data_IF_088135494489
#
_entry.id   IF_088135494489
#
_cell.length_a   1.000
_cell.length_b   1.000
_cell.length_c   1.000
_cell.angle_alpha   90.00
_cell.angle_beta   90.00
_cell.angle_gamma   90.00
#
_symmetry.space_group_name_H-M   'P 1'
#
loop_
_entity.id
_entity.type
_entity.pdbx_description
1 polymer ?
#
# COMPACT_ATOMS: atom_id res chain seq x y z
N UNK A 1 23.02 1.68 8.79
CA UNK A 1 22.46 0.20 8.72
C UNK A 1 23.61 -0.47 8.81
N UNK A 2 23.05 -1.50 9.57
CA UNK A 2 24.34 -2.46 10.33
C UNK A 2 24.85 -3.65 9.14
N UNK A 3 25.89 -3.48 8.59
CA UNK A 3 26.16 -4.53 7.42
C UNK A 3 26.12 -6.24 7.89
N UNK A 4 26.15 -6.01 8.88
CA UNK A 4 26.22 -7.44 9.60
C UNK A 4 24.59 -8.49 9.20
N UNK A 5 23.21 -7.90 9.20
CA UNK A 5 22.37 -8.86 8.68
C UNK A 5 22.23 -8.96 7.49
N UNK A 6 23.15 -8.17 6.21
CA UNK A 6 23.04 -8.58 4.88
C UNK A 6 23.83 -9.80 4.20
N UNK A 7 24.62 -10.67 5.34
CA UNK A 7 25.44 -11.68 5.14
C UNK A 7 24.55 -12.83 4.76
N UNK A 8 23.58 -13.01 4.36
CA UNK A 8 23.05 -13.87 3.39
C UNK A 8 21.56 -13.99 2.95
N UNK A 9 21.20 -13.00 2.09
CA UNK A 9 20.20 -12.82 1.07
C UNK A 9 20.06 -13.89 -0.26
N UNK A 10 19.13 -14.45 -0.36
CA UNK A 10 18.48 -15.62 -1.35
C UNK A 10 17.45 -14.57 -2.08
N UNK A 11 17.51 -14.35 -3.40
CA UNK A 11 16.57 -13.80 -3.94
C UNK A 11 15.99 -15.12 -5.59
N UNK A 12 14.78 -15.04 -5.83
CA UNK A 12 14.46 -15.43 -6.85
C UNK A 12 13.57 -14.40 -7.44
N UNK A 13 13.95 -13.67 -8.77
CA UNK A 13 13.92 -13.16 -9.84
C UNK A 13 13.25 -13.50 -10.41
N UNK A 14 11.32 -13.35 -10.90
CA UNK A 14 10.74 -13.98 -12.25
C UNK A 14 10.43 -12.91 -12.93
N UNK A 15 10.07 -12.75 -14.21
CA UNK A 15 9.61 -12.39 -15.50
C UNK A 15 9.20 -13.20 -16.49
N UNK A 16 8.33 -12.72 -17.64
CA UNK A 16 8.55 -13.60 -19.17
C UNK A 16 9.34 -12.72 -19.98
N UNK A 17 10.10 -11.84 -19.78
CA UNK A 17 11.24 -11.19 -20.43
C UNK A 17 12.45 -11.28 -19.88
N UNK A 18 13.48 -12.60 -21.01
CA UNK A 18 14.87 -12.29 -20.72
C UNK A 18 15.63 -11.42 -20.62
N UNK A 19 15.02 -10.34 -20.88
CA UNK A 19 16.29 -8.69 -21.13
C UNK A 19 15.98 -8.35 -19.86
N UNK A 20 14.68 -8.14 -19.04
CA UNK A 20 14.49 -7.18 -18.04
C UNK A 20 15.12 -8.39 -16.68
N UNK A 21 15.12 -10.03 -17.08
CA UNK A 21 16.24 -10.41 -15.91
C UNK A 21 17.47 -10.66 -16.27
N UNK A 22 18.17 -10.23 -17.54
CA UNK A 22 19.54 -9.91 -17.91
C UNK A 22 19.71 -8.33 -17.15
N UNK A 23 19.19 -7.58 -16.93
CA UNK A 23 18.90 -5.80 -16.41
C UNK A 23 18.89 -6.14 -15.18
N UNK A 24 17.96 -7.14 -14.24
CA UNK A 24 17.92 -7.40 -12.91
C UNK A 24 19.38 -8.37 -12.64
N UNK A 25 20.15 -8.99 -13.12
CA UNK A 25 21.45 -9.44 -13.13
C UNK A 25 22.03 -8.18 -13.01
N UNK A 26 22.81 -7.07 -13.84
CA UNK A 26 23.63 -6.28 -14.12
C UNK A 26 23.15 -5.23 -12.74
N UNK A 27 22.02 -5.08 -12.58
CA UNK A 27 21.91 -4.19 -11.52
C UNK A 27 22.08 -4.67 -10.05
N UNK A 28 21.67 -6.25 -9.96
CA UNK A 28 22.27 -6.71 -8.61
C UNK A 28 23.71 -7.15 -8.10
N UNK A 29 24.52 -6.90 -9.67
CA UNK A 29 26.04 -7.11 -9.62
C UNK A 29 26.53 -5.86 -9.25
N UNK A 30 26.05 -4.78 -9.91
CA UNK A 30 26.31 -3.27 -9.29
C UNK A 30 26.19 -3.26 -8.07
N UNK A 31 24.99 -3.05 -7.81
CA UNK A 31 24.97 -2.93 -6.64
C UNK A 31 25.49 -3.92 -5.42
N UNK A 32 25.34 -5.29 -5.46
CA UNK A 32 26.52 -5.83 -4.36
C UNK A 32 27.96 -5.55 -4.26
N UNK A 33 29.10 -5.07 -5.84
CA UNK A 33 30.16 -4.68 -6.10
C UNK A 33 30.14 -2.98 -5.16
N UNK A 34 29.01 -1.88 -5.35
CA UNK A 34 29.14 -1.09 -4.37
C UNK A 34 28.25 -0.97 -2.80
N UNK A 35 27.64 -1.85 -2.41
CA UNK A 35 27.74 -1.82 -0.96
C UNK A 35 28.76 -3.26 -0.55
N UNK A 36 29.64 -3.92 -1.27
CA UNK A 36 30.55 -4.68 -0.52
C UNK A 36 30.02 -6.28 -0.20
N UNK A 37 28.80 -7.08 -0.61
CA UNK A 37 28.40 -8.21 -0.13
C UNK A 37 28.49 -9.33 -1.35
N UNK A 38 28.49 -10.08 -1.22
CA UNK A 38 28.50 -11.15 -2.19
C UNK A 38 27.55 -11.65 -3.29
N UNK A 39 27.83 -11.62 -4.26
CA UNK A 39 26.95 -11.93 -5.49
C UNK A 39 26.78 -13.23 -5.46
N UNK A 40 25.99 -13.42 -5.00
CA UNK A 40 25.80 -14.99 -4.15
C UNK A 40 24.40 -15.15 -3.55
N UNK A 41 23.53 -15.14 -4.49
CA UNK A 41 21.68 -14.77 -4.33
C UNK A 41 20.81 -14.83 -4.91
N UNK A 42 21.19 -14.19 -5.94
CA UNK A 42 20.38 -14.09 -6.91
C UNK A 42 19.90 -15.09 -7.97
N UNK A 43 18.89 -15.83 -8.30
CA UNK A 43 18.34 -16.58 -9.20
C UNK A 43 17.01 -16.21 -10.12
N UNK A 44 17.34 -15.82 -11.50
CA UNK A 44 16.28 -15.34 -12.49
C UNK A 44 15.72 -16.26 -12.78
N UNK A 45 14.45 -16.66 -13.15
CA UNK A 45 13.55 -17.79 -13.82
C UNK A 45 12.50 -17.30 -14.80
N UNK A 46 12.85 -17.17 -15.96
CA UNK A 46 11.81 -16.80 -16.93
C UNK A 46 10.63 -17.51 -16.87
N UNK A 47 9.43 -16.97 -16.65
CA UNK A 47 7.92 -17.52 -16.45
C UNK A 47 7.04 -16.64 -16.70
N UNK A 48 5.61 -17.28 -17.15
CA UNK A 48 4.92 -16.47 -17.00
C UNK A 48 4.01 -15.81 -15.55
N UNK A 49 3.71 -15.19 -15.22
CA UNK A 49 2.89 -14.90 -13.95
C UNK A 49 1.12 -15.27 -13.41
N UNK A 50 1.21 -15.74 -14.80
CA UNK A 50 -0.27 -15.83 -14.66
C UNK A 50 -0.24 -17.23 -14.70
N UNK A 51 0.51 -17.98 -14.60
CA UNK A 51 0.72 -19.34 -14.07
C UNK A 51 1.66 -19.63 -13.26
N UNK A 52 1.85 -19.16 -12.10
CA UNK A 52 2.78 -19.14 -11.59
C UNK A 52 3.30 -20.36 -11.20
N UNK A 53 2.29 -21.38 -11.03
CA UNK A 53 3.18 -22.91 -10.52
C UNK A 53 3.24 -23.74 -11.13
N UNK A 54 2.91 -23.00 -12.90
CA UNK A 54 3.28 -23.99 -14.00
C UNK A 54 4.89 -23.69 -14.73
N UNK A 55 5.24 -25.14 -15.22
CA UNK A 55 7.00 -25.08 -15.96
C UNK A 55 8.35 -24.84 -14.75
N UNK A 56 9.22 -24.42 -15.17
CA UNK A 56 10.13 -23.83 -14.32
C UNK A 56 9.69 -22.97 -13.10
N UNK A 57 9.27 -22.15 -13.45
CA UNK A 57 9.04 -20.81 -12.63
C UNK A 57 8.16 -21.61 -10.78
N UNK A 58 7.01 -22.36 -11.19
CA UNK A 58 6.75 -23.18 -10.29
C UNK A 58 7.26 -24.12 -9.32
N UNK A 59 8.62 -24.64 -10.24
CA UNK A 59 9.39 -26.14 -9.36
C UNK A 59 10.25 -25.06 -8.69
N UNK A 60 11.06 -23.78 -8.98
CA UNK A 60 11.62 -23.07 -8.13
C UNK A 60 11.10 -22.09 -7.20
N UNK A 61 9.99 -21.49 -7.30
CA UNK A 61 8.79 -21.00 -6.39
C UNK A 61 8.81 -22.23 -5.23
N UNK A 62 8.34 -23.57 -5.33
CA UNK A 62 8.41 -24.29 -4.85
C UNK A 62 9.86 -24.87 -3.73
N UNK A 63 11.01 -24.67 -4.56
CA UNK A 63 11.85 -25.13 -4.09
C UNK A 63 12.73 -24.06 -3.32
N UNK A 64 12.34 -22.69 -3.83
CA UNK A 64 13.38 -21.45 -2.64
C UNK A 64 12.18 -21.44 -1.71
N UNK A 65 11.03 -22.17 -1.47
CA UNK A 65 10.31 -21.33 -0.35
C UNK A 65 10.45 -22.26 0.70
N UNK A 66 9.98 -21.90 2.20
CA UNK A 66 9.13 -20.67 2.30
C UNK A 66 9.54 -19.57 2.39
N UNK A 67 9.11 -18.01 1.91
CA UNK A 67 9.41 -16.85 1.79
C UNK A 67 9.40 -15.49 2.87
N UNK A 68 10.00 -15.19 3.08
CA UNK A 68 9.99 -14.21 4.20
C UNK A 68 8.96 -12.75 3.26
N UNK A 69 9.83 -12.48 2.58
CA UNK A 69 8.97 -11.53 1.61
C UNK A 69 8.88 -11.88 -0.07
N UNK A 70 7.57 -11.96 -0.86
CA UNK A 70 7.22 -11.48 -1.77
C UNK A 70 6.84 -10.46 -2.44
N UNK A 71 7.77 -9.82 -3.35
CA UNK A 71 7.30 -8.51 -4.01
C UNK A 71 6.70 -8.70 -5.57
N UNK A 72 5.58 -7.70 -5.33
CA UNK A 72 4.97 -8.31 -6.97
C UNK A 72 4.56 -6.82 -7.22
N UNK A 73 5.51 -6.34 -8.02
CA UNK A 73 5.66 -4.40 -8.09
C UNK A 73 5.46 -3.76 -9.55
N UNK A 74 4.14 -2.92 -9.88
CA UNK A 74 4.14 -2.83 -11.29
C UNK A 74 3.88 -3.39 -12.09
N UNK A 75 3.46 -4.84 -11.65
CA UNK A 75 3.17 -5.66 -13.27
C UNK A 75 1.84 -6.73 -13.24
N UNK A 76 1.73 -6.29 -11.47
CA UNK A 76 0.31 -7.45 -11.54
C UNK A 76 -1.19 -6.77 -12.32
N UNK A 77 -0.83 -5.68 -12.63
CA UNK A 77 -1.88 -4.75 -13.61
C UNK A 77 -1.40 -4.91 -14.96
N UNK A 78 -0.97 -5.39 -15.58
CA UNK A 78 -0.66 -6.33 -16.89
C UNK A 78 -1.04 -7.24 -17.11
N UNK A 79 -1.07 -8.21 -15.85
CA UNK A 79 -1.85 -9.12 -16.10
C UNK A 79 -3.42 -9.71 -16.36
N UNK A 80 -3.72 -10.59 -17.24
CA UNK A 80 -4.82 -11.05 -17.71
C UNK A 80 -5.79 -9.81 -18.77
N UNK A 81 -4.84 -9.20 -19.25
CA UNK A 81 -5.92 -8.02 -20.30
C UNK A 81 -7.08 -8.11 -21.22
N UNK A 82 -6.56 -9.52 -21.67
CA UNK A 82 -8.14 -10.48 -22.04
C UNK A 82 -8.98 -10.42 -21.55
N UNK A 83 -9.27 -10.97 -20.15
CA UNK A 83 -9.97 -11.57 -19.51
C UNK A 83 -11.39 -10.64 -18.81
N UNK A 84 -12.22 -11.49 -18.77
CA UNK A 84 -13.66 -11.04 -18.43
C UNK A 84 -14.01 -9.81 -17.32
N UNK A 85 -13.20 -10.85 -16.06
CA UNK A 85 -12.34 -10.39 -15.02
C UNK A 85 -11.01 -10.19 -14.50
N UNK A 86 -10.18 -9.25 -15.03
CA UNK A 86 -9.03 -9.64 -14.27
C UNK A 86 -8.58 -9.44 -12.87
N UNK A 87 -9.12 -8.33 -12.27
CA UNK A 87 -8.96 -8.64 -10.79
C UNK A 87 -9.18 -9.85 -10.09
N UNK A 88 -9.92 -10.11 -10.45
CA UNK A 88 -10.64 -11.84 -9.90
C UNK A 88 -9.12 -13.26 -10.03
N UNK A 89 -9.57 -13.07 -11.34
CA UNK A 89 -8.01 -13.90 -12.01
C UNK A 89 -6.79 -13.63 -11.57
N UNK A 90 -6.15 -11.89 -11.14
CA UNK A 90 -5.13 -11.40 -10.44
C UNK A 90 -5.20 -11.75 -8.91
N UNK A 91 -6.54 -12.04 -8.17
CA UNK A 91 -6.74 -12.33 -7.08
C UNK A 91 -6.10 -13.92 -6.76
N UNK A 92 -6.38 -15.11 -7.78
CA UNK A 92 -6.17 -16.17 -8.06
C UNK A 92 -4.83 -16.38 -8.18
N UNK A 93 -3.65 -15.33 -8.96
CA UNK A 93 -2.59 -15.53 -8.60
C UNK A 93 -1.98 -15.20 -7.30
N UNK A 94 -2.64 -14.51 -6.88
CA UNK A 94 -1.59 -13.86 -5.22
C UNK A 94 -2.01 -14.92 -4.14
N UNK A 95 -3.39 -15.74 -4.36
CA UNK A 95 -3.82 -16.95 -3.48
C UNK A 95 -3.04 -17.94 -3.95
N UNK A 96 -2.39 -18.03 -4.73
CA UNK A 96 -1.62 -19.12 -5.79
C UNK A 96 -0.38 -19.55 -4.57
N UNK A 97 0.20 -17.71 -4.38
CA UNK A 97 1.48 -17.72 -3.44
C UNK A 97 1.59 -17.50 -2.29
N UNK A 98 0.19 -17.16 -1.99
CA UNK A 98 0.43 -17.27 -0.60
C UNK A 98 0.74 -18.56 0.17
N UNK A 99 0.43 -19.81 0.40
CA UNK A 99 1.59 -20.81 0.78
C UNK A 99 2.78 -21.14 0.78
N UNK A 100 3.16 -20.04 0.28
CA UNK A 100 4.78 -20.12 0.27
C UNK A 100 5.27 -18.73 0.81
N UNK A 101 4.54 -18.27 1.69
CA UNK A 101 4.76 -17.35 2.94
C UNK A 101 5.53 -17.95 4.00
N UNK A 102 6.65 -17.68 4.43
CA UNK A 102 6.72 -18.20 5.82
C UNK A 102 6.05 -17.71 7.04
N UNK A 103 5.89 -17.99 8.43
CA UNK A 103 4.65 -17.80 9.05
C UNK A 103 4.88 -16.24 8.92
N UNK A 104 6.14 -15.77 9.85
CA UNK A 104 6.23 -14.10 9.69
C UNK A 104 6.42 -13.28 8.19
N UNK A 105 6.07 -13.91 7.24
CA UNK A 105 6.37 -13.40 5.90
C UNK A 105 5.32 -12.43 5.17
N UNK A 106 5.61 -11.38 4.50
CA UNK A 106 4.69 -10.71 3.98
C UNK A 106 4.86 -10.72 2.24
N UNK A 107 3.82 -10.44 1.87
CA UNK A 107 3.45 -10.27 0.51
C UNK A 107 3.04 -8.93 0.42
N UNK A 108 3.86 -8.09 -0.54
CA UNK A 108 4.00 -7.30 -0.73
C UNK A 108 3.51 -6.50 -2.23
N UNK A 109 1.93 -6.31 -2.75
CA UNK A 109 2.12 -5.63 -4.29
C UNK A 109 2.24 -4.42 -4.06
N UNK A 110 2.51 -3.83 -5.31
CA UNK A 110 2.75 -2.40 -5.44
C UNK A 110 2.22 -1.82 -6.48
N UNK A 111 1.48 -0.59 -6.75
CA UNK A 111 0.63 -0.44 -8.30
C UNK A 111 0.93 1.05 -8.65
N UNK A 112 1.12 1.47 -9.78
CA UNK A 112 0.75 2.73 -10.31
C UNK A 112 -0.37 3.40 -9.50
N UNK A 113 -0.53 4.45 -8.94
CA UNK A 113 -1.51 5.27 -7.82
C UNK A 113 -2.47 6.19 -8.98
N UNK A 114 -2.54 5.41 -10.56
CA UNK A 114 -3.95 5.63 -11.87
C UNK A 114 -5.09 5.38 -10.88
N UNK A 115 -6.06 6.23 -11.27
CA UNK A 115 -7.24 5.37 -10.88
C UNK A 115 -7.73 4.29 -11.25
N UNK A 116 -7.23 3.86 -12.61
CA UNK A 116 -7.94 2.60 -12.93
C UNK A 116 -7.20 1.24 -12.36
N UNK A 117 -5.91 1.43 -12.22
CA UNK A 117 -4.75 0.30 -11.57
C UNK A 117 -4.97 0.36 -10.33
N UNK A 118 -5.18 0.92 -9.39
CA UNK A 118 -5.90 1.46 -7.82
C UNK A 118 -7.41 0.70 -8.26
N UNK A 119 -7.84 1.40 -8.37
CA UNK A 119 -9.35 0.66 -8.63
C UNK A 119 -9.22 -1.07 -8.39
N UNK A 120 -8.45 -1.49 -9.89
CA UNK A 120 -8.13 -3.04 -10.11
C UNK A 120 -7.79 -3.69 -8.71
N UNK A 121 -6.62 -2.88 -7.84
CA UNK A 121 -5.87 -3.27 -6.81
C UNK A 121 -7.36 -3.66 -5.71
N UNK A 122 -7.92 -2.55 -5.12
CA UNK A 122 -9.28 -2.36 -4.87
C UNK A 122 -10.43 -3.78 -4.96
N UNK A 123 -10.31 -3.84 -6.03
CA UNK A 123 -11.19 -5.10 -6.50
C UNK A 123 -10.76 -6.84 -6.41
N UNK A 124 -9.41 -6.77 -6.86
CA UNK A 124 -8.74 -8.03 -6.30
C UNK A 124 -8.31 -8.10 -4.97
N UNK A 125 -8.31 -7.08 -3.90
CA UNK A 125 -8.17 -7.44 -2.99
C UNK A 125 -9.44 -7.99 -1.74
N UNK A 126 -11.28 -7.11 -2.65
CA UNK A 126 -11.89 -7.52 -2.23
C UNK A 126 -12.13 -8.65 -2.43
N UNK A 127 -11.84 -9.67 -4.07
CA UNK A 127 -12.02 -10.86 -4.07
C UNK A 127 -11.18 -11.95 -3.53
N UNK A 128 -10.08 -11.43 -2.92
CA UNK A 128 -9.04 -12.33 -2.40
C UNK A 128 -9.24 -12.19 -0.78
N UNK A 129 -9.57 -11.35 -0.36
CA UNK A 129 -10.84 -11.33 1.43
C UNK A 129 -11.74 -12.30 1.69
N UNK A 130 -12.80 -12.06 0.13
CA UNK A 130 -13.44 -13.46 0.27
C UNK A 130 -13.45 -14.72 0.56
N UNK A 131 -12.11 -15.17 0.37
CA UNK A 131 -11.44 -16.41 0.21
C UNK A 131 -11.34 -16.90 1.74
N UNK A 132 -10.64 -15.59 2.42
CA UNK A 132 -10.41 -15.89 3.46
C UNK A 132 -9.06 -16.72 4.27
N UNK A 133 -8.17 -16.49 2.94
CA UNK A 133 -6.65 -17.29 3.02
C UNK A 133 -5.53 -16.27 3.86
N UNK A 134 -5.91 -14.81 3.38
CA UNK A 134 -5.12 -13.91 4.27
C UNK A 134 -5.38 -12.59 5.30
N UNK A 135 -4.63 -12.23 6.08
CA UNK A 135 -4.95 -10.97 7.03
C UNK A 135 -4.52 -9.27 5.71
N UNK A 136 -5.03 -8.52 5.65
CA UNK A 136 -4.41 -7.30 5.60
C UNK A 136 -3.66 -6.64 6.77
N UNK A 137 -2.52 -6.65 6.56
CA UNK A 137 -1.68 -6.36 7.19
C UNK A 137 -1.63 -4.42 7.16
N UNK A 138 -1.35 -4.32 6.07
CA UNK A 138 -1.66 -2.44 5.44
C UNK A 138 -1.89 -2.03 4.19
N UNK A 139 -2.47 -1.58 3.65
CA UNK A 139 -3.01 -0.10 4.65
C UNK A 139 -4.42 -0.29 4.59
N UNK A 140 -4.94 -1.08 4.48
CA UNK A 140 -6.66 -1.02 4.96
C UNK A 140 -6.59 -1.38 6.18
N UNK A 141 -7.38 -1.29 7.49
CA UNK A 141 -7.90 -1.48 8.87
C UNK A 141 -8.75 -1.89 9.08
N UNK A 142 -9.29 -2.43 8.03
CA UNK A 142 -10.51 -3.39 7.72
C UNK A 142 -9.91 -4.34 6.74
N UNK A 143 -11.43 -5.38 7.09
CA UNK A 143 -11.03 -6.43 6.21
C UNK A 143 -12.72 -6.69 4.75
N UNK A 144 -13.34 -5.67 5.58
CA UNK A 144 -14.66 -5.30 4.60
C UNK A 144 -14.15 -4.70 3.13
N UNK A 145 -15.40 -4.85 2.04
CA UNK A 145 -15.14 -3.93 1.05
C UNK A 145 -14.71 -2.71 1.17
N UNK A 146 -13.50 -2.18 0.00
CA UNK A 146 -13.41 -1.02 0.20
C UNK A 146 -13.52 -0.03 -0.24
N UNK A 147 -13.88 0.97 0.71
CA UNK A 147 -14.93 2.39 0.52
C UNK A 147 -14.88 3.36 -0.60
N UNK A 148 -13.42 2.91 -1.20
CA UNK A 148 -12.85 3.67 -1.92
C UNK A 148 -13.87 3.44 -3.64
N UNK A 149 -14.43 1.88 -3.54
CA UNK A 149 -14.58 2.04 -4.80
C UNK A 149 -16.50 2.21 -4.74
N UNK A 150 -16.67 2.48 -3.79
CA UNK A 150 -17.90 3.00 -3.65
C UNK A 150 -18.89 4.49 -4.55
N UNK A 151 -17.78 5.53 -5.10
CA UNK A 151 -18.09 6.26 -6.15
C UNK A 151 -16.86 5.78 -7.07
N UNK A 152 -17.57 5.99 -8.19
CA UNK A 152 -16.31 5.87 -9.74
C UNK A 152 -15.37 6.38 -9.88
N UNK A 153 -15.47 7.58 -9.45
CA UNK A 153 -13.99 8.56 -9.58
C UNK A 153 -13.67 8.47 -8.81
N UNK A 154 -13.41 7.68 -7.48
CA UNK A 154 -12.73 7.71 -5.95
C UNK A 154 -11.52 6.72 -6.15
N UNK A 155 -10.70 6.58 -5.17
CA UNK A 155 -9.66 5.78 -5.66
C UNK A 155 -8.61 5.68 -4.02
N UNK A 156 -7.93 4.98 -3.40
CA UNK A 156 -6.92 4.72 -2.31
C UNK A 156 -5.48 4.89 -3.01
N UNK A 157 -4.96 5.07 -2.49
CA UNK A 157 -3.45 5.53 -2.53
C UNK A 157 -2.77 5.96 -1.49
N UNK A 158 -1.40 5.73 -1.89
CA UNK A 158 0.14 6.34 -1.02
C UNK A 158 0.41 7.17 -1.46
N UNK A 159 0.99 8.43 -0.90
CA UNK A 159 2.16 9.47 -1.39
C UNK A 159 3.29 9.41 -0.78
N UNK A 160 4.62 9.60 -0.96
CA UNK A 160 5.64 9.39 -0.20
C UNK A 160 6.77 10.58 -1.05
N UNK A 161 7.14 11.44 0.06
CA UNK A 161 7.92 12.84 -0.10
C UNK A 161 9.36 12.23 -1.43
N UNK A 162 9.58 12.74 -2.38
CA UNK A 162 10.87 11.72 -3.32
C UNK A 162 11.97 12.55 -3.11
N UNK A 163 13.07 12.25 -3.00
CA UNK A 163 14.56 13.29 -3.02
C UNK A 163 14.75 12.38 -4.32
N UNK A 164 14.10 13.52 -5.41
CA UNK A 164 14.72 13.06 -7.12
C UNK A 164 16.40 13.03 -7.61
N UNK A 165 16.59 12.37 -8.34
CA UNK A 165 18.34 12.13 -8.61
C UNK A 165 18.56 13.27 -9.44
N UNK A 166 19.34 14.13 -8.98
CA UNK A 166 19.61 15.26 -10.17
C UNK A 166 19.75 15.34 -11.77
N UNK A 167 20.33 13.95 -12.28
CA UNK A 167 19.65 13.81 -14.16
C UNK A 167 18.05 13.90 -13.84
N UNK A 168 17.32 13.49 -12.97
CA UNK A 168 15.83 13.36 -13.32
C UNK A 168 15.31 14.74 -13.14
N UNK A 169 15.73 15.23 -11.85
CA UNK A 169 15.23 16.77 -11.61
C UNK A 169 15.48 17.96 -12.86
N UNK A 170 17.23 17.50 -13.56
CA UNK A 170 16.65 18.26 -14.61
C UNK A 170 16.28 18.22 -15.75
N UNK A 171 15.48 16.60 -16.06
CA UNK A 171 14.58 16.49 -17.04
C UNK A 171 13.61 17.13 -16.49
N UNK A 172 12.93 17.12 -15.27
CA UNK A 172 12.05 17.57 -14.98
C UNK A 172 11.70 18.78 -14.52
N UNK A 173 12.75 19.59 -14.84
CA UNK A 173 13.05 21.00 -15.11
C UNK A 173 12.74 21.89 -16.57
N UNK A 174 13.22 20.43 -17.50
CA UNK A 174 13.18 21.20 -19.08
C UNK A 174 11.66 20.51 -19.75
N UNK A 175 11.20 19.47 -19.14
CA UNK A 175 9.44 19.35 -19.27
C UNK A 175 8.56 20.13 -18.65
N UNK A 176 9.07 20.75 -17.46
CA UNK A 176 7.99 21.52 -16.92
C UNK A 176 7.33 20.64 -15.48
N UNK A 177 7.61 19.27 -15.44
CA UNK A 177 7.09 18.50 -14.35
C UNK A 177 7.37 18.58 -12.72
N UNK A 178 6.63 18.79 -12.49
CA UNK A 178 6.74 18.87 -10.55
C UNK A 178 6.25 17.57 -9.75
N UNK A 179 7.28 16.90 -9.89
CA UNK A 179 7.84 15.42 -8.99
C UNK A 179 8.39 15.50 -8.07
N UNK A 180 7.40 16.47 -6.75
CA UNK A 180 7.96 16.03 -5.56
C UNK A 180 7.81 14.81 -4.09
N UNK A 181 6.63 13.90 -4.96
CA UNK A 181 6.34 12.93 -4.46
C UNK A 181 5.86 11.65 -4.98
N UNK A 182 5.80 10.31 -4.76
CA UNK A 182 6.16 9.18 -5.22
C UNK A 182 4.36 8.93 -5.06
N UNK A 183 3.24 8.75 -5.76
CA UNK A 183 2.23 8.17 -5.52
C UNK A 183 2.02 6.60 -5.91
N UNK A 184 1.64 5.80 -5.36
CA UNK A 184 1.13 4.61 -5.75
C UNK A 184 0.33 3.88 -4.91
N UNK A 185 -0.26 2.81 -4.88
CA UNK A 185 -0.97 2.10 -4.55
C UNK A 185 -0.52 1.11 -3.62
N UNK A 186 -0.63 0.31 -2.78
CA UNK A 186 -0.01 -0.83 -1.95
C UNK A 186 -0.82 -1.51 -1.23
N UNK A 187 -0.59 -2.95 -1.15
CA UNK A 187 -1.50 -4.07 -0.32
C UNK A 187 -0.47 -4.99 0.27
N UNK A 188 -0.19 -5.31 1.47
CA UNK A 188 0.89 -6.11 2.26
C UNK A 188 -0.23 -7.17 3.15
N UNK A 189 -0.09 -8.47 2.80
CA UNK A 189 -0.73 -9.47 3.05
C UNK A 189 0.24 -10.32 3.92
N UNK A 190 -0.59 -10.66 4.90
CA UNK A 190 -0.18 -11.94 5.75
C UNK A 190 -0.98 -12.92 5.70
N UNK A 191 -0.13 -14.22 6.56
CA UNK A 191 -0.98 -15.31 7.13
C UNK A 191 -0.77 -15.72 8.24
N UNK A 192 -0.26 -14.84 9.27
CA UNK A 192 -0.28 -15.21 10.98
C UNK A 192 -1.04 -14.06 11.36
N UNK A 193 -2.65 -13.62 10.74
CA UNK A 193 -3.43 -12.51 11.25
C UNK A 193 -2.73 -11.29 11.91
N UNK A 194 -1.67 -11.17 11.88
CA UNK A 194 -1.16 -9.34 12.75
C UNK A 194 -1.86 -8.34 11.37
N UNK A 195 -1.59 -7.10 11.98
CA UNK A 195 -2.11 -6.07 11.29
C UNK A 195 -1.12 -5.10 11.81
N UNK A 196 -1.12 -3.53 11.03
CA UNK A 196 0.41 -2.98 11.48
C UNK A 196 -0.14 -2.14 12.95
N UNK A 197 -1.37 -2.11 13.34
CA UNK A 197 -1.44 -1.85 14.66
C UNK A 197 -2.92 -2.59 14.86
N UNK A 198 -3.68 -2.82 16.22
CA UNK A 198 -4.82 -3.01 16.23
C UNK A 198 -6.08 -2.39 15.85
N UNK A 199 -6.67 -3.10 15.26
CA UNK A 199 -8.22 -2.30 14.27
C UNK A 199 -9.05 -2.17 15.90
N UNK A 200 -9.61 -1.06 15.49
CA UNK A 200 -10.92 -0.33 16.24
C UNK A 200 -11.62 0.88 15.92
N UNK A 201 -12.45 0.56 15.76
CA UNK A 201 -13.73 2.28 15.38
C UNK A 201 -13.07 3.36 15.40
N UNK A 202 -12.04 3.38 16.47
CA UNK A 202 -11.35 5.13 16.83
C UNK A 202 -10.38 5.25 15.96
N UNK A 203 -9.56 3.88 15.85
CA UNK A 203 -8.06 4.07 14.72
C UNK A 203 -8.65 4.13 13.37
N UNK A 204 -7.95 5.07 12.66
CA UNK A 204 -8.15 5.20 11.51
C UNK A 204 -6.66 5.52 10.25
N UNK A 205 -6.78 5.50 9.24
CA UNK A 205 -5.75 5.71 8.35
C UNK A 205 -6.36 7.19 7.68
N UNK A 206 -5.37 8.18 7.65
CA UNK A 206 -5.47 8.96 6.95
C UNK A 206 -5.68 8.80 5.06
N UNK A 207 -6.23 9.11 4.27
CA UNK A 207 -6.62 8.79 3.01
C UNK A 207 -6.52 9.87 2.29
N UNK A 208 -6.13 10.95 2.70
CA UNK A 208 -5.93 12.50 1.80
C UNK A 208 -5.30 13.64 2.42
N UNK A 209 -4.74 14.45 1.87
CA UNK A 209 -4.11 15.34 2.10
C UNK A 209 -4.99 16.33 3.01
N UNK A 210 -4.22 16.89 4.19
CA UNK A 210 -4.87 17.56 5.29
C UNK A 210 -5.37 18.87 4.87
N UNK A 211 -6.46 19.17 4.00
CA UNK A 211 -7.16 20.69 3.39
C UNK A 211 -7.34 21.35 4.34
N UNK A 212 -6.72 22.31 4.04
CA UNK A 212 -6.59 23.74 4.92
C UNK A 212 -7.90 25.01 4.49
N UNK A 213 -9.14 25.17 5.05
CA UNK A 213 -10.20 25.72 4.62
C UNK A 213 -9.87 26.53 5.48
N UNK A 214 -10.93 28.32 4.87
CA UNK A 214 -10.98 28.89 5.72
C UNK A 214 -11.84 28.78 7.29
N UNK A 215 -11.04 28.71 8.61
CA UNK A 215 -11.16 28.48 9.62
C UNK A 215 -11.95 27.01 10.02
N UNK A 216 -10.86 26.50 9.33
CA UNK A 216 -10.94 24.70 9.28
C UNK A 216 -9.90 24.05 8.50
N UNK A 217 -9.48 22.74 9.61
CA UNK A 217 -9.07 21.75 8.72
C UNK A 217 -9.44 20.62 8.01
N UNK A 218 -9.52 19.93 7.62
CA UNK A 218 -10.27 18.62 6.96
C UNK A 218 -9.36 17.62 6.29
N UNK A 219 -9.62 16.15 6.64
CA UNK A 219 -9.14 14.97 5.73
C UNK A 219 -10.49 13.50 5.80
N UNK A 220 -9.96 13.25 4.59
CA UNK A 220 -10.35 12.10 4.47
C UNK A 220 -10.00 10.70 5.53
N UNK A 221 -10.52 10.34 5.96
CA UNK A 221 -10.17 8.74 7.12
C UNK A 221 -10.76 7.64 6.32
N UNK A 222 -9.97 6.22 6.97
CA UNK A 222 -10.61 5.24 6.62
C UNK A 222 -10.19 4.36 7.69
N UNK A 223 -11.55 3.61 8.12
CA UNK A 223 -11.73 1.71 8.76
C UNK A 223 -12.78 1.73 8.49
N UNK A 224 -12.59 0.47 9.64
CA UNK A 224 -14.11 -0.52 9.48
C UNK A 224 -15.24 0.12 9.40
N UNK A 225 -15.66 1.56 9.48
CA UNK A 225 -16.62 2.07 9.81
C UNK A 225 -16.83 2.93 8.60
N UNK A 226 -16.24 2.49 7.18
CA UNK A 226 -16.09 3.57 5.95
C UNK A 226 -15.10 4.46 6.03
N UNK A 227 -15.36 5.73 4.90
CA UNK A 227 -14.53 6.42 4.77
C UNK A 227 -15.08 8.07 4.96
N UNK A 228 -15.36 8.27 6.35
CA UNK A 228 -15.56 9.83 6.91
C UNK A 228 -14.59 10.75 6.06
N UNK A 229 -15.47 11.59 5.83
CA UNK A 229 -14.70 13.22 5.91
C UNK A 229 -14.34 13.83 7.43
N UNK A 230 -13.55 13.96 8.11
CA UNK A 230 -13.38 14.74 9.16
C UNK A 230 -13.10 15.43 9.57
N UNK A 231 -13.03 16.50 10.52
CA UNK A 231 -12.64 17.81 10.49
C UNK A 231 -12.41 19.05 11.94
N UNK A 232 -11.58 19.61 12.08
CA UNK A 232 -11.75 20.06 13.44
C UNK A 232 -11.69 21.81 13.29
N UNK A 233 -12.57 23.01 13.49
CA UNK A 233 -13.02 24.16 13.09
C UNK A 233 -11.33 25.00 13.99
N UNK A 234 -10.66 26.01 13.68
CA UNK A 234 -9.47 26.38 14.10
C UNK A 234 -10.06 26.94 15.56
N UNK A 235 -11.46 27.04 15.84
CA UNK A 235 -11.57 27.91 16.84
C UNK A 235 -11.56 26.83 18.10
N UNK A 236 -11.75 25.49 17.73
CA UNK A 236 -11.87 24.35 18.44
C UNK A 236 -10.44 23.73 18.70
N UNK A 237 -9.48 24.18 18.25
CA UNK A 237 -8.02 23.90 18.61
C UNK A 237 -7.68 23.43 19.83
N UNK A 238 -6.80 22.59 20.39
CA UNK A 238 -6.63 22.46 21.74
C UNK A 238 -5.72 21.14 21.77
N UNK A 239 -4.21 21.58 23.05
CA UNK A 239 -3.71 20.66 22.91
C UNK A 239 -4.23 18.92 23.28
N UNK A 240 -5.67 18.68 23.29
CA UNK A 240 -6.06 17.56 23.28
C UNK A 240 -5.92 17.26 21.25
N UNK A 241 -6.11 17.88 20.55
CA UNK A 241 -6.21 17.77 19.06
C UNK A 241 -4.75 18.47 18.53
N UNK A 242 -3.83 18.59 19.50
CA UNK A 242 -3.00 19.56 18.55
C UNK A 242 -2.24 18.29 17.08
N UNK A 243 -2.80 17.16 16.94
CA UNK A 243 -1.90 16.19 16.39
C UNK A 243 -2.84 16.42 15.22
N UNK A 244 -3.98 17.08 14.72
CA UNK A 244 -4.37 17.22 13.82
C UNK A 244 -3.61 18.05 12.80
N UNK A 245 -3.04 18.77 13.13
CA UNK A 245 -1.57 19.70 12.36
C UNK A 245 -1.26 19.19 11.54
N UNK A 246 -0.86 17.56 12.48
CA UNK A 246 0.42 16.88 11.72
C UNK A 246 -0.29 15.62 11.23
N UNK A 247 -1.54 15.67 10.32
CA UNK A 247 -2.05 14.65 9.93
C UNK A 247 -1.57 15.14 8.58
N UNK A 248 -1.59 13.59 7.63
CA UNK A 248 -0.52 13.44 5.96
C UNK A 248 -1.35 12.28 5.80
N UNK A 249 -1.44 12.18 4.83
CA UNK A 249 -1.67 11.04 3.98
C UNK A 249 -0.55 9.82 4.57
N UNK A 250 -1.59 8.63 4.72
CA UNK A 250 -0.87 7.22 5.34
C UNK A 250 -0.42 7.22 6.80
N UNK A 251 -1.04 8.29 7.43
CA UNK A 251 -0.52 8.08 8.62
C UNK A 251 -2.17 7.38 9.47
N UNK A 252 -1.42 7.06 10.70
CA UNK A 252 -2.51 6.18 11.41
C UNK A 252 -2.66 6.81 12.70
N UNK A 253 -3.88 6.97 12.80
CA UNK A 253 -4.37 8.17 13.69
C UNK A 253 -5.80 7.49 14.66
N UNK A 254 -5.55 7.76 15.98
CA UNK A 254 -6.43 7.45 17.06
C UNK A 254 -7.51 8.54 17.35
N UNK A 255 -8.51 8.66 17.66
CA UNK A 255 -9.80 9.39 17.62
C UNK A 255 -10.21 9.19 18.43
N UNK A 256 -10.61 9.84 19.70
CA UNK A 256 -11.44 9.08 20.90
C UNK A 256 -12.86 9.03 20.61
N UNK A 257 -13.18 10.28 20.02
CA UNK A 257 -14.90 10.71 19.43
C UNK A 257 -14.81 11.64 18.36
N UNK A 258 -15.58 10.79 17.05
CA UNK A 258 -16.34 12.26 16.09
C UNK A 258 -17.85 12.43 16.31
N UNK A 259 -17.70 13.34 16.20
CA UNK A 259 -18.77 14.25 16.77
C UNK A 259 -19.74 14.53 15.11
N UNK A 260 -20.80 14.44 14.98
CA UNK A 260 -21.95 14.39 13.89
C UNK A 260 -22.94 15.55 14.29
N UNK A 261 -22.99 16.60 13.17
CA UNK A 261 -24.35 17.77 13.61
C UNK A 261 -25.37 17.19 13.26
N UNK A 262 -26.50 17.13 13.65
CA UNK A 262 -27.77 17.08 12.93
C UNK A 262 -28.58 18.56 12.98
N UNK A 263 -29.55 18.32 12.18
CA UNK A 263 -30.11 19.57 11.75
C UNK A 263 -31.79 19.31 11.68
N UNK A 264 -32.98 19.53 11.65
CA UNK A 264 -34.25 18.57 11.23
C UNK A 264 -33.98 17.57 10.86
N UNK A 265 -33.36 16.33 11.32
CA UNK A 265 -33.50 15.11 11.19
C UNK A 265 -31.50 14.78 9.73
N UNK A 266 -30.96 15.68 9.64
CA UNK A 266 -30.14 15.74 8.58
C UNK A 266 -28.62 15.82 9.45
N UNK A 267 -28.00 14.76 9.53
CA UNK A 267 -26.85 14.46 10.05
C UNK A 267 -25.95 15.03 8.86
N UNK A 268 -25.15 16.08 8.91
CA UNK A 268 -23.80 16.24 8.63
C UNK A 268 -22.61 15.60 7.95
N UNK A 269 -22.67 15.40 6.65
CA UNK A 269 -21.83 14.74 5.64
C UNK A 269 -20.24 14.29 6.51
N UNK A 270 -20.28 15.72 7.18
CA UNK A 270 -18.55 16.02 7.76
C UNK A 270 -18.59 16.29 9.67
N UNK A 271 -17.42 14.64 10.33
CA UNK A 271 -17.40 14.57 11.31
C UNK A 271 -16.77 15.25 12.13
N UNK A 272 -17.13 16.35 13.07
CA UNK A 272 -16.50 17.63 13.65
C UNK A 272 -15.33 16.44 14.76
N UNK A 273 -14.15 17.11 14.91
CA UNK A 273 -13.08 16.87 16.20
C UNK A 273 -13.41 18.23 17.03
N UNK A 274 -14.13 17.98 18.45
CA UNK A 274 -14.58 19.27 19.42
C UNK A 274 -12.84 19.23 20.31
N UNK A 275 -13.05 20.61 21.30
CA UNK A 275 -12.06 20.80 21.56
C UNK A 275 -11.26 20.13 23.00
N UNK A 276 -12.50 19.46 23.45
CA UNK A 276 -11.97 18.64 24.41
C UNK A 276 -12.04 16.66 24.03
N UNK A 277 -12.02 16.48 22.33
CA UNK A 277 -11.39 15.34 21.82
C UNK A 277 -9.84 14.76 21.85
N UNK A 278 -9.51 13.55 22.48
CA UNK A 278 -8.17 13.05 22.07
C UNK A 278 -7.84 12.91 20.72
N UNK A 279 -6.88 13.09 20.25
CA UNK A 279 -6.71 13.15 18.90
C UNK A 279 -5.04 12.80 19.08
N UNK A 280 -4.79 11.69 18.45
CA UNK A 280 -2.96 10.81 18.73
C UNK A 280 -2.43 10.62 17.05
N UNK A 281 -1.39 10.57 16.61
CA UNK A 281 -0.83 9.79 15.68
C UNK A 281 -0.01 8.56 16.57
N UNK A 282 -0.77 7.26 15.97
CA UNK A 282 -0.27 6.39 16.80
C UNK A 282 0.80 5.93 15.79
N UNK A 283 0.64 6.06 14.51
CA UNK A 283 2.23 5.57 13.60
C UNK A 283 1.78 6.98 12.58
N UNK A 284 3.11 7.44 12.43
CA UNK A 284 3.26 8.56 11.02
C UNK A 284 3.26 7.43 10.07
N UNK A 285 3.57 7.98 8.62
CA UNK A 285 3.57 7.69 7.34
C UNK A 285 4.61 6.54 7.21
#
# INVERSE_FOLDING_TARGET
RSPERAKSISVLAADASHASLQDAKRLWEAYCSEVGIPNAGLRCVEGNLEHPLKGDLGKQIVRGGPYDLIIIANCLNELFPTAGDPPVERAAVVAQLLPFLAPPGTLMIVEPALRQTARALHQMRNHLLKQGLCTVYSPCLHEAACPALDHPDDWCHEERPWQTPPAIAALDQEVGFIKDALKFSYLLLRTDGRTIVTRSPQTFRVVSELRELKGEKRAWLCNETGRPEVGRLDRKASPHNAAVDSWHRGAIVQIERIVRKEREGKVSPVGRIESDVAVQIIRPA
#
